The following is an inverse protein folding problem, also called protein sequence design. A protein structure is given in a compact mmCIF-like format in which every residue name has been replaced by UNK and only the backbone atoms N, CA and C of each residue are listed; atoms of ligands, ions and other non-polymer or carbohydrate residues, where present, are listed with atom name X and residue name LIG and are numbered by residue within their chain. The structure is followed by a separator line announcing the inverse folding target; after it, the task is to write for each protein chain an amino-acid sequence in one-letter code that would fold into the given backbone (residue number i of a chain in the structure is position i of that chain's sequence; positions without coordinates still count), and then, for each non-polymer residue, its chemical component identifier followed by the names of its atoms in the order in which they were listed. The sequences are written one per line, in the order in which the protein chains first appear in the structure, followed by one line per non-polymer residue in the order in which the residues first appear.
data_IF_093827605724
#
_entry.id   IF_093827605724
#
_cell.length_a   1.000
_cell.length_b   1.000
_cell.length_c   1.000
_cell.angle_alpha   90.00
_cell.angle_beta   90.00
_cell.angle_gamma   90.00
#
_symmetry.space_group_name_H-M   'P 1'
#
loop_
_entity.id
_entity.type
_entity.pdbx_description
1 polymer ?
#
# COMPACT_ATOMS: atom_id res chain seq x y z
N UNK A 1 -4.90 -0.81 11.98
CA UNK A 1 -5.85 -1.76 10.96
C UNK A 1 -6.22 -0.94 10.13
N UNK A 2 -6.26 -1.01 9.03
CA UNK A 2 -6.62 -0.26 7.43
C UNK A 2 -7.59 -1.10 6.97
N UNK A 3 -8.11 -0.25 5.78
CA UNK A 3 -9.46 -0.88 4.69
C UNK A 3 -8.68 -1.43 3.51
N UNK A 4 -7.86 -0.95 2.98
CA UNK A 4 -6.89 -0.63 1.63
C UNK A 4 -8.15 0.45 1.02
N UNK A 5 -8.50 1.33 1.49
CA UNK A 5 -9.47 2.55 0.93
C UNK A 5 -8.54 3.85 1.17
N UNK A 6 -7.66 4.51 -0.15
CA UNK A 6 -6.49 5.44 -0.26
C UNK A 6 -7.91 6.17 0.35
N UNK A 7 -7.30 7.74 1.11
CA UNK A 7 -8.36 8.58 1.70
C UNK A 7 -7.67 9.95 0.96
N UNK A 8 -6.45 10.00 0.62
CA UNK A 8 -5.48 10.93 0.48
C UNK A 8 -4.31 10.49 -0.77
N UNK A 9 -3.84 11.37 -1.57
CA UNK A 9 -2.62 11.31 -2.29
C UNK A 9 -1.83 12.20 -1.48
N UNK A 10 -1.12 12.25 -0.35
CA UNK A 10 0.52 12.72 -0.21
C UNK A 10 1.59 12.58 -1.32
N UNK A 11 2.37 14.01 -0.63
CA UNK A 11 3.68 14.22 -1.11
C UNK A 11 4.27 13.96 -0.67
N UNK A 12 5.64 13.76 -0.80
CA UNK A 12 7.04 13.70 -0.34
C UNK A 12 7.82 14.93 -0.41
N UNK A 13 8.03 15.33 0.88
CA UNK A 13 8.27 16.94 0.97
C UNK A 13 9.96 16.54 1.95
N UNK A 14 10.25 15.56 1.66
CA UNK A 14 11.69 15.18 2.28
C UNK A 14 11.81 13.40 2.57
N UNK A 15 13.17 13.10 2.75
CA UNK A 15 13.78 11.74 2.41
C UNK A 15 14.66 11.55 3.05
N UNK A 16 15.49 11.63 4.29
CA UNK A 16 15.81 11.83 4.87
C UNK A 16 16.64 10.75 5.56
N UNK A 17 18.12 10.48 5.37
CA UNK A 17 18.92 9.28 6.14
C UNK A 17 18.91 9.42 7.36
N UNK A 18 18.24 8.53 8.27
CA UNK A 18 18.23 8.71 10.18
C UNK A 18 18.64 7.27 10.70
N UNK A 19 20.13 7.71 11.22
CA UNK A 19 20.21 6.02 12.17
C UNK A 19 20.37 5.34 11.64
N UNK A 20 20.43 4.57 10.19
CA UNK A 20 19.72 3.18 9.92
C UNK A 20 18.81 3.06 9.23
N UNK A 21 17.76 4.13 9.02
CA UNK A 21 16.36 4.37 8.43
C UNK A 21 16.16 5.34 7.74
N UNK A 22 15.04 5.80 7.56
CA UNK A 22 14.69 7.42 6.70
C UNK A 22 13.64 7.83 7.49
N UNK A 23 14.31 9.67 7.81
CA UNK A 23 12.67 10.01 8.10
C UNK A 23 12.17 11.12 6.95
N UNK A 24 10.81 10.39 6.93
CA UNK A 24 9.70 11.11 5.68
C UNK A 24 8.99 12.21 5.79
N UNK A 25 9.10 13.43 5.38
CA UNK A 25 8.05 14.06 5.44
C UNK A 25 7.02 14.45 4.26
N UNK A 26 5.89 14.16 4.92
CA UNK A 26 5.05 13.89 3.79
C UNK A 26 4.17 15.25 3.68
N UNK A 27 3.80 15.41 2.95
CA UNK A 27 2.34 16.78 2.78
C UNK A 27 0.95 15.94 2.35
N UNK A 28 0.37 16.04 3.28
CA UNK A 28 -1.33 15.36 3.84
C UNK A 28 -1.97 16.09 4.46
N UNK A 29 -2.33 16.92 3.51
CA UNK A 29 -3.74 18.08 4.41
C UNK A 29 -4.50 17.54 4.93
N UNK A 30 -5.35 16.66 4.72
CA UNK A 30 -6.46 16.25 4.79
C UNK A 30 -5.93 15.21 6.54
N UNK A 31 -5.42 14.25 5.97
CA UNK A 31 -4.47 13.21 7.11
C UNK A 31 -3.81 14.01 8.08
N UNK A 32 -3.17 15.01 8.07
CA UNK A 32 -2.57 15.97 8.86
C UNK A 32 -3.60 16.49 9.37
N UNK A 33 -4.65 17.07 8.97
CA UNK A 33 -5.95 17.93 9.85
C UNK A 33 -6.64 16.95 10.86
N UNK A 34 -6.25 15.85 11.14
CA UNK A 34 -7.11 15.10 12.30
C UNK A 34 -6.24 14.12 13.03
N UNK A 35 -4.96 13.80 12.13
CA UNK A 35 -3.78 13.28 12.92
C UNK A 35 -3.07 13.49 14.20
N UNK A 36 -2.71 12.73 15.08
CA UNK A 36 -1.67 13.18 15.83
C UNK A 36 -0.22 12.42 16.53
N UNK A 37 0.78 13.16 16.78
CA UNK A 37 1.41 12.47 16.85
C UNK A 37 1.44 10.79 17.90
N UNK A 38 1.72 9.94 17.39
CA UNK A 38 1.72 8.20 17.99
C UNK A 38 0.11 7.53 17.46
N UNK A 39 -0.18 8.75 16.13
CA UNK A 39 -1.20 7.24 15.30
C UNK A 39 -0.52 6.81 14.51
N UNK A 40 -1.42 5.73 13.47
CA UNK A 40 -0.73 5.36 12.71
C UNK A 40 -1.62 5.38 11.79
N UNK A 41 -0.39 5.78 10.09
CA UNK A 41 -0.73 6.10 8.94
C UNK A 41 -0.22 5.14 8.26
N UNK A 42 -0.96 4.34 7.14
CA UNK A 42 -0.20 3.90 6.06
C UNK A 42 -0.05 4.71 4.75
N UNK A 43 1.19 4.36 4.53
CA UNK A 43 2.02 5.21 3.18
C UNK A 43 2.66 3.83 2.25
N UNK A 44 1.24 4.32 1.36
CA UNK A 44 1.87 2.95 0.06
C UNK A 44 1.64 1.67 0.75
N UNK A 45 0.44 1.68 1.53
CA UNK A 45 0.48 0.60 2.29
C UNK A 45 0.86 0.08 3.57
N UNK A 46 2.04 0.57 4.03
CA UNK A 46 3.26 0.75 5.40
C UNK A 46 2.36 1.35 6.25
N UNK A 47 2.55 0.92 7.35
CA UNK A 47 2.03 0.89 8.49
C UNK A 47 3.24 1.54 9.45
N UNK A 48 2.93 3.02 9.03
CA UNK A 48 3.87 3.78 9.45
C UNK A 48 3.31 4.92 11.37
N UNK A 49 4.14 5.23 12.23
CA UNK A 49 3.79 5.95 13.43
C UNK A 49 4.08 7.40 12.95
N UNK A 50 2.93 8.31 13.10
CA UNK A 50 3.64 9.68 12.92
C UNK A 50 3.70 10.21 13.98
N UNK A 51 5.69 10.58 14.01
CA UNK A 51 6.48 11.32 14.71
C UNK A 51 6.23 12.85 14.77
N UNK A 52 5.79 13.63 14.14
CA UNK A 52 5.03 14.97 14.23
C UNK A 52 4.24 15.25 13.21
N UNK A 53 3.51 16.39 13.45
CA UNK A 53 2.54 16.65 12.87
C UNK A 53 2.80 18.66 12.52
N UNK A 54 2.78 19.16 11.76
CA UNK A 54 3.39 20.27 11.46
C UNK A 54 2.87 21.05 10.08
N UNK A 55 2.10 22.10 9.84
CA UNK A 55 1.94 23.14 8.74
C UNK A 55 1.25 21.71 7.17
N UNK A 56 -0.03 21.34 8.12
CA UNK A 56 -0.39 20.30 6.97
C UNK A 56 0.82 18.83 6.64
N UNK A 57 1.71 18.77 6.99
CA UNK A 57 3.33 17.93 7.06
C UNK A 57 2.51 16.96 8.48
N UNK A 58 3.16 15.57 7.60
CA UNK A 58 3.33 14.43 8.24
C UNK A 58 4.83 13.90 9.05
N UNK A 59 5.15 13.72 9.72
CA UNK A 59 6.59 13.31 9.98
C UNK A 59 6.88 11.62 10.22
N UNK A 60 7.45 11.07 9.86
CA UNK A 60 7.82 9.16 9.95
C UNK A 60 9.21 8.85 9.86
N UNK A 61 9.53 7.68 11.13
CA UNK A 61 10.65 7.31 10.81
C UNK A 61 9.97 5.83 10.08
N UNK A 62 11.17 5.17 9.33
CA UNK A 62 11.10 4.22 8.69
C UNK A 62 12.36 3.60 9.20
N UNK A 63 11.92 2.15 9.61
CA UNK A 63 13.34 1.69 10.36
C UNK A 63 13.98 0.78 9.22
N UNK A 64 15.43 -0.07 9.26
CA UNK A 64 16.08 -0.83 8.15
C UNK A 64 14.85 -1.70 7.37
N UNK A 65 14.70 -2.44 8.55
CA UNK A 65 13.65 -3.57 8.07
C UNK A 65 12.54 -3.09 7.00
N UNK A 66 11.74 -2.23 7.12
CA UNK A 66 10.40 -1.61 6.70
C UNK A 66 10.94 -1.14 5.49
N UNK A 67 12.34 -0.31 4.98
CA UNK A 67 12.99 -0.39 3.88
C UNK A 67 13.51 -1.20 2.84
N UNK A 68 14.24 -2.43 4.09
CA UNK A 68 13.84 -3.61 2.87
C UNK A 68 13.12 -4.23 2.34
N UNK A 69 11.65 -4.68 3.23
CA UNK A 69 10.78 -5.19 2.58
C UNK A 69 9.69 -4.08 1.61
N UNK A 70 10.02 -3.19 1.94
CA UNK A 70 9.13 -1.44 1.17
C UNK A 70 9.69 -1.06 0.12
N UNK A 71 8.69 -0.40 -0.87
CA UNK A 71 9.20 0.37 -1.41
C UNK A 71 9.55 2.29 -1.32
N UNK A 72 9.75 2.05 0.54
CA UNK A 72 9.92 3.26 0.87
C UNK A 72 11.13 4.04 0.33
N UNK A 73 12.46 2.86 0.29
CA UNK A 73 13.33 3.43 0.72
C UNK A 73 13.53 4.13 -0.52
N UNK A 74 13.04 3.90 -1.64
CA UNK A 74 13.21 4.41 -2.70
C UNK A 74 12.53 6.08 -3.37
N UNK A 75 11.57 6.60 -2.02
CA UNK A 75 11.17 7.35 -2.22
C UNK A 75 12.11 8.57 -2.36
N UNK A 76 11.47 9.60 -3.45
CA UNK A 76 12.27 10.99 -3.81
C UNK A 76 11.17 12.17 -3.19
N UNK A 77 11.99 13.30 -2.96
CA UNK A 77 11.09 14.69 -2.97
C UNK A 77 10.48 14.63 -4.09
N UNK A 78 9.15 15.16 -4.04
CA UNK A 78 7.83 15.47 -5.16
C UNK A 78 7.15 14.05 -5.25
N UNK A 79 7.57 12.46 -4.62
CA UNK A 79 7.15 11.45 -4.89
C UNK A 79 5.23 11.75 -4.47
N UNK A 80 4.47 10.98 -4.96
CA UNK A 80 3.14 10.63 -4.50
C UNK A 80 3.05 9.42 -3.76
N UNK A 81 2.05 9.46 -2.86
CA UNK A 81 1.92 8.06 -1.63
C UNK A 81 0.32 8.22 -1.65
N UNK A 82 0.30 7.12 -1.58
CA UNK A 82 -1.56 6.66 -0.87
C UNK A 82 -1.54 6.70 0.68
N UNK A 83 -2.04 7.21 1.11
CA UNK A 83 -2.38 7.69 2.69
C UNK A 83 -4.06 6.86 2.89
N UNK A 84 -3.90 6.46 3.83
CA UNK A 84 -4.56 5.83 4.90
C UNK A 84 -4.99 5.83 6.34
N UNK A 85 -5.22 7.00 7.19
CA UNK A 85 -5.20 6.80 8.30
C UNK A 85 -5.91 5.41 9.00
N UNK A 86 -5.39 5.05 10.31
CA UNK A 86 -5.73 3.51 10.67
C UNK A 86 -7.80 3.80 11.04
N UNK A 87 -8.19 2.89 10.56
CA UNK A 87 -9.54 3.08 11.16
C UNK A 87 -9.68 2.97 12.47
N UNK A 88 -11.10 3.73 12.72
CA UNK A 88 -11.36 3.89 14.09
C UNK A 88 -12.56 3.05 14.42
N UNK A 89 -12.84 2.64 15.56
CA UNK A 89 -13.62 2.58 16.21
C UNK A 89 -15.26 2.67 15.67
N UNK A 90 -16.15 1.67 14.84
CA UNK A 90 -17.32 2.30 14.21
C UNK A 90 -17.46 2.85 12.78
N UNK A 91 -16.05 2.97 12.51
CA UNK A 91 -16.13 2.83 11.16
C UNK A 91 -16.51 1.68 10.19
N UNK A 92 -16.74 1.92 8.72
CA UNK A 92 -17.02 0.85 7.99
C UNK A 92 -15.50 0.44 7.63
N UNK A 93 -15.76 -1.10 7.49
CA UNK A 93 -14.81 -1.63 6.27
C UNK A 93 -14.96 -1.79 4.91
N UNK A 94 -14.71 -0.87 4.18
CA UNK A 94 -14.86 -0.60 2.92
C UNK A 94 -13.96 -1.83 1.75
N UNK A 95 -12.89 -2.23 2.15
CA UNK A 95 -12.17 -3.08 1.56
C UNK A 95 -11.96 -4.46 2.23
N UNK A 96 -11.14 -4.89 2.62
CA UNK A 96 -10.60 -5.91 3.49
C UNK A 96 -9.92 -5.78 4.44
N UNK A 97 -9.69 -6.41 5.29
CA UNK A 97 -8.65 -6.43 6.84
C UNK A 97 -7.25 -6.06 6.46
N UNK A 98 -6.72 -4.80 6.08
CA UNK A 98 -4.86 -4.33 5.64
C UNK A 98 -4.82 -3.75 7.25
N UNK A 99 -3.90 -4.49 7.35
CA UNK A 99 -2.55 -4.50 8.82
C UNK A 99 -1.36 -3.23 8.35
N UNK A 100 -1.49 -3.27 7.19
CA UNK A 100 -0.45 -2.59 6.69
C UNK A 100 1.39 -2.71 7.23
N UNK A 101 1.28 -4.18 7.17
CA UNK A 101 2.59 -4.91 7.17
C UNK A 101 2.92 -5.80 6.46
N UNK A 102 3.51 -4.87 4.84
CA UNK A 102 4.20 -4.91 3.64
C UNK A 102 4.66 -6.48 3.74
N UNK A 103 4.15 -7.73 2.86
CA UNK A 103 4.56 -8.91 3.15
C UNK A 103 5.76 -8.92 2.24
N UNK A 104 5.72 -8.42 1.02
CA UNK A 104 6.83 -7.88 -0.25
C UNK A 104 6.49 -7.17 -1.36
N UNK A 105 7.22 -7.16 -2.38
CA UNK A 105 7.35 -6.63 -3.03
C UNK A 105 6.47 -7.11 -4.48
N UNK A 106 5.70 -6.59 -5.35
CA UNK A 106 5.72 -7.11 -6.72
C UNK A 106 5.96 -6.63 -7.77
N UNK A 107 6.10 -6.79 -9.20
CA UNK A 107 6.57 -6.01 -9.69
C UNK A 107 5.56 -6.06 -10.77
N UNK A 108 5.13 -4.73 -11.42
CA UNK A 108 4.25 -3.90 -12.76
C UNK A 108 4.71 -5.34 -13.79
N UNK A 109 4.22 -5.95 -14.15
CA UNK A 109 4.15 -6.41 -15.21
C UNK A 109 3.61 -5.73 -17.02
N UNK A 110 2.52 -5.44 -16.32
CA UNK A 110 1.36 -4.42 -17.49
C UNK A 110 0.44 -3.49 -16.66
N UNK A 111 0.29 -2.15 -17.06
CA UNK A 111 -0.86 -1.41 -16.87
C UNK A 111 -1.39 -1.48 -17.95
N UNK A 112 -2.90 -1.69 -19.02
CA UNK A 112 -3.55 -2.09 -20.00
C UNK A 112 -4.73 -0.96 -20.02
N UNK A 113 -4.99 -0.47 -20.64
CA UNK A 113 -6.00 0.48 -20.67
C UNK A 113 -6.85 -0.61 -21.16
N UNK A 114 -8.39 -0.38 -19.89
CA UNK A 114 -9.71 -1.54 -20.19
C UNK A 114 -10.93 -0.60 -20.17
N UNK A 115 -11.54 -0.43 -21.40
CA UNK A 115 -12.60 0.47 -21.09
C UNK A 115 -11.91 1.75 -20.42
N UNK A 116 -12.83 2.80 -19.72
CA UNK A 116 -12.60 3.41 -18.55
C UNK A 116 -11.51 3.21 -17.67
N UNK A 117 -11.81 1.71 -17.08
CA UNK A 117 -10.13 1.29 -16.49
C UNK A 117 -9.28 0.95 -17.35
N UNK A 118 -8.40 -0.19 -16.27
CA UNK A 118 -7.28 -0.76 -16.42
C UNK A 118 -7.07 -2.15 -15.73
N UNK A 119 -6.25 -2.83 -16.36
CA UNK A 119 -5.75 -4.18 -16.25
C UNK A 119 -4.87 -4.29 -16.03
N UNK A 120 -4.21 -4.05 -14.15
CA UNK A 120 -3.06 -4.40 -14.06
C UNK A 120 -2.56 -5.90 -13.98
N UNK A 121 -1.36 -6.26 -14.02
CA UNK A 121 -0.28 -7.52 -14.04
C UNK A 121 0.66 -6.99 -13.32
N UNK A 122 0.49 -7.82 -12.07
CA UNK A 122 1.93 -8.20 -11.20
C UNK A 122 2.29 -9.07 -11.50
N UNK A 123 3.75 -9.52 -11.55
CA UNK A 123 4.27 -10.68 -10.82
C UNK A 123 4.76 -10.48 -9.36
N UNK A 124 4.31 -11.72 -8.78
CA UNK A 124 4.44 -11.93 -7.56
C UNK A 124 5.78 -13.14 -7.31
N UNK A 125 6.27 -13.00 -6.39
CA UNK A 125 7.40 -14.02 -6.10
C UNK A 125 6.21 -15.23 -5.57
N UNK A 126 6.50 -16.63 -5.17
CA UNK A 126 5.89 -17.93 -4.90
C UNK A 126 5.16 -17.85 -3.52
N UNK A 127 6.11 -16.92 -2.76
CA UNK A 127 6.04 -16.89 -1.58
C UNK A 127 4.48 -15.56 -0.39
N UNK A 128 4.54 -14.65 -1.93
CA UNK A 128 3.29 -14.36 -1.87
C UNK A 128 1.60 -14.78 -2.84
N UNK A 129 2.50 -15.55 -3.74
CA UNK A 129 1.57 -15.97 -4.51
C UNK A 129 0.56 -17.04 -4.42
N UNK A 130 1.28 -17.70 -3.24
CA UNK A 130 0.42 -18.99 -2.63
C UNK A 130 -0.69 -18.78 -1.82
N UNK A 131 -0.80 -17.28 -1.37
CA UNK A 131 -1.92 -16.84 -0.57
C UNK A 131 -3.11 -16.02 -1.76
N UNK A 132 -2.62 -15.71 -2.57
CA UNK A 132 -3.49 -15.55 -3.55
C UNK A 132 -4.92 -16.31 -4.68
N UNK A 133 -5.86 -15.75 -4.30
CA UNK A 133 -6.80 -17.36 -4.88
C UNK A 133 -7.88 -15.59 -5.84
N UNK A 134 -8.14 -16.65 -6.96
CA UNK A 134 -9.17 -15.73 -7.73
C UNK A 134 -10.57 -15.57 -7.04
N UNK A 135 -10.67 -13.83 -7.43
CA UNK A 135 -11.76 -13.43 -6.13
C UNK A 135 -11.63 -13.02 -5.29
N UNK A 136 -10.23 -13.35 -4.68
CA UNK A 136 -9.83 -12.78 -3.12
C UNK A 136 -9.34 -11.36 -3.21
N UNK A 137 -9.10 -10.92 -1.99
CA UNK A 137 -8.27 -9.83 -2.04
C UNK A 137 -6.78 -9.33 -1.78
N UNK A 138 -6.70 -8.39 -1.79
CA UNK A 138 -5.21 -8.30 -2.11
C UNK A 138 -4.90 -6.52 -1.91
N UNK A 139 -3.83 -6.34 -1.49
CA UNK A 139 -3.65 -4.97 -0.93
C UNK A 139 -2.36 -4.67 -1.99
N UNK A 140 -2.11 -3.55 -2.80
CA UNK A 140 -1.36 -2.96 -3.74
C UNK A 140 -0.94 -1.28 -3.50
N UNK A 141 0.31 -0.88 -2.38
CA UNK A 141 0.62 -0.31 -2.12
C UNK A 141 -0.36 0.59 -1.35
N UNK A 142 -0.88 -0.13 -0.35
CA UNK A 142 -2.56 0.09 0.41
C UNK A 142 -4.08 -0.01 -0.16
N UNK A 143 -3.94 -0.12 -1.81
CA UNK A 143 -4.81 0.05 -1.79
C UNK A 143 -5.91 -1.12 -2.22
N UNK A 144 -7.12 -1.97 -1.77
CA UNK A 144 -7.97 -2.78 -1.59
C UNK A 144 -8.51 -3.56 -2.93
N UNK A 145 -7.91 -4.13 -3.33
CA UNK A 145 -7.80 -4.85 -4.62
C UNK A 145 -8.57 -6.32 -4.71
N UNK A 146 -9.29 -6.80 -5.79
CA UNK A 146 -9.83 -8.13 -6.38
C UNK A 146 -9.08 -8.88 -7.22
N UNK A 147 -8.61 -9.89 -7.26
CA UNK A 147 -8.07 -10.86 -7.54
C UNK A 147 -9.13 -11.24 -8.99
N UNK A 148 -8.62 -10.46 -10.36
CA UNK A 148 -9.60 -10.86 -11.09
C UNK A 148 -9.25 -12.32 -12.10
N UNK A 149 -7.85 -12.30 -12.11
CA UNK A 149 -7.44 -13.99 -12.57
C UNK A 149 -5.93 -13.90 -11.72
N UNK A 150 -6.12 -15.20 -11.64
CA UNK A 150 -4.59 -15.80 -11.26
C UNK A 150 -3.96 -16.82 -12.08
N UNK A 151 -2.35 -16.00 -12.44
CA UNK A 151 -1.35 -17.10 -13.57
C UNK A 151 0.12 -17.72 -12.73
N UNK A 152 0.46 -18.75 -13.08
CA UNK A 152 1.82 -19.26 -12.78
C UNK A 152 2.61 -18.45 -11.64
N UNK A 153 3.26 -17.11 -11.86
CA UNK A 153 4.01 -16.43 -11.49
C UNK A 153 3.41 -14.71 -11.25
N UNK A 154 2.03 -14.94 -11.89
CA UNK A 154 1.29 -13.32 -11.57
C UNK A 154 -0.05 -13.15 -10.95
N UNK A 155 -0.60 -12.31 -11.11
CA UNK A 155 -2.00 -12.25 -10.51
C UNK A 155 -2.49 -10.73 -11.60
N UNK A 156 -3.87 -11.06 -11.82
CA UNK A 156 -4.35 -9.70 -12.97
C UNK A 156 -5.03 -9.01 -11.59
N UNK A 157 -5.28 -7.63 -11.79
CA UNK A 157 -6.45 -6.92 -11.13
C UNK A 157 -6.77 -5.52 -11.84
N UNK A 158 -8.38 -5.99 -11.96
CA UNK A 158 -9.17 -4.84 -12.81
C UNK A 158 -9.20 -3.64 -11.59
N UNK A 159 -8.65 -2.27 -12.39
CA UNK A 159 -8.55 -1.00 -11.78
C UNK A 159 -10.06 0.10 -12.07
N UNK A 160 -11.01 -0.12 -11.33
CA UNK A 160 -12.38 0.48 -12.10
C UNK A 160 -11.32 2.22 -12.01
N UNK A 161 -11.89 3.31 -12.94
CA UNK A 161 -11.79 4.58 -12.76
C UNK A 161 -11.64 5.27 -11.56
N UNK A 162 -12.40 5.34 -10.44
CA UNK A 162 -12.19 5.58 -9.38
C UNK A 162 -10.70 5.58 -8.77
N UNK A 163 -10.77 4.29 -8.64
CA UNK A 163 -8.98 3.88 -8.30
C UNK A 163 -7.97 4.91 -8.82
N UNK A 164 -8.24 4.96 -10.28
CA UNK A 164 -7.05 5.22 -11.12
C UNK A 164 -7.01 6.84 -10.74
N UNK A 165 -7.97 7.58 -10.58
CA UNK A 165 -7.99 8.79 -9.94
C UNK A 165 -7.68 9.28 -8.80
N UNK A 166 -8.03 8.41 -7.94
CA UNK A 166 -7.73 8.42 -6.07
C UNK A 166 -6.72 7.67 -5.85
N UNK A 167 -5.48 6.97 -6.48
CA UNK A 167 -4.57 6.36 -6.06
C UNK A 167 -3.10 6.98 -7.02
N UNK A 168 -2.26 6.24 -6.46
CA UNK A 168 -1.06 6.52 -7.48
C UNK A 168 -0.95 5.37 -8.94
N UNK A 169 -2.22 4.03 -8.26
CA UNK A 169 -1.50 3.23 -9.72
C UNK A 169 -1.23 3.52 -10.99
N UNK A 170 -2.52 4.41 -11.23
CA UNK A 170 -2.37 4.82 -12.62
C UNK A 170 -1.19 5.53 -13.08
N UNK A 171 -0.57 6.06 -12.53
CA UNK A 171 1.31 6.32 -12.66
C UNK A 171 2.19 4.73 -12.89
N UNK A 172 1.52 3.29 -12.51
CA UNK A 172 2.65 2.79 -12.75
C UNK A 172 3.13 2.44 -14.00
N UNK A 173 4.17 2.34 -14.37
CA UNK A 173 4.65 1.46 -15.80
C UNK A 173 5.50 0.14 -15.62
N UNK A 174 5.75 -0.58 -16.60
CA UNK A 174 6.25 -2.11 -16.65
C UNK A 174 7.33 -1.75 -15.78
N UNK A 175 7.90 -2.39 -14.91
CA UNK A 175 9.42 -2.78 -14.33
C UNK A 175 9.47 -1.99 -12.75
N UNK A 176 7.81 -1.32 -12.78
CA UNK A 176 7.73 -0.80 -11.26
C UNK A 176 7.78 -1.68 -10.21
N UNK A 177 8.45 -1.33 -9.33
CA UNK A 177 8.13 -1.82 -8.00
C UNK A 177 6.39 -1.77 -6.60
N UNK A 178 5.85 -2.27 -6.81
CA UNK A 178 5.00 -2.07 -5.59
C UNK A 178 4.81 -2.45 -4.38
N UNK A 179 4.55 -1.83 -3.22
CA UNK A 179 4.39 -3.03 -1.91
C UNK A 179 3.32 -3.51 -2.39
N UNK A 180 3.10 -4.99 -1.85
CA UNK A 180 1.84 -6.12 -1.17
C UNK A 180 1.81 -6.30 -0.31
N UNK A 181 0.63 -6.52 0.11
CA UNK A 181 -0.06 -7.32 1.44
C UNK A 181 -1.08 -7.91 1.03
N UNK A 182 -0.65 -9.29 1.20
CA UNK A 182 -1.63 -10.48 0.96
C UNK A 182 -2.80 -10.54 2.07
N UNK A 183 -3.91 -11.51 1.77
CA UNK A 183 -5.14 -10.89 2.70
C UNK A 183 -4.81 -11.98 3.90
N UNK A 184 -4.97 -11.31 5.43
CA UNK A 184 -4.48 -12.05 6.64
C UNK A 184 -5.36 -13.26 6.88
N UNK A 185 -6.32 -13.30 6.07
CA UNK A 185 -7.00 -14.81 6.23
C UNK A 185 -6.62 -15.90 5.66
N UNK A 186 -6.32 -15.72 4.56
CA UNK A 186 -5.49 -16.30 3.57
C UNK A 186 -4.40 -16.94 4.60
N UNK A 187 -3.52 -16.27 5.37
CA UNK A 187 -2.52 -16.24 6.28
C UNK A 187 -2.46 -17.30 7.23
N UNK A 188 -3.81 -17.10 8.12
CA UNK A 188 -4.30 -17.94 8.88
C UNK A 188 -4.90 -19.00 8.92
N UNK A 189 -5.48 -18.77 7.42
CA UNK A 189 -6.28 -20.79 6.70
C UNK A 189 -4.90 -21.67 6.11
N UNK A 190 -4.45 -20.92 6.11
CA UNK A 190 -2.54 -21.99 5.80
C UNK A 190 -2.12 -22.52 7.14
N UNK A 191 -2.24 -21.17 8.26
CA UNK A 191 -1.37 -21.80 9.50
C UNK A 191 -2.52 -23.11 10.51
N UNK A 192 -3.81 -22.83 10.00
CA UNK A 192 -4.60 -24.12 10.48
C UNK A 192 -4.52 -25.10 9.99
N UNK A 193 -4.52 -25.06 8.34
CA UNK A 193 -4.21 -26.47 7.57
C UNK A 193 -3.18 -26.96 7.67
N UNK A 194 -2.02 -26.44 8.02
CA UNK A 194 -0.82 -27.09 8.46
C UNK A 194 -0.19 -27.46 9.91
N UNK A 195 -1.19 -27.65 10.86
CA UNK A 195 -0.94 -27.89 12.08
C UNK A 195 -1.41 -29.45 12.40
#
# INVERSE_FOLDING_TARGET
MFTGIVRELGHVVSAQANGGGVRLRIQAGETASTAAPGDSVAVNGCCLTVTAVADGTLDFDAVAETLARTTLGGLDEGAEVNLEPALRAGEPLGGHFVQGHVDGRGRVAALDPQGDGARLRLELGPELLRYCVEKGSIAVDGVSLTIAALGDDSVELALVPFTLEHTTLARLSPGDDVNVEVDLLAKYAERLASG
#
